data_IF_321179279794
#
_entry.id   IF_321179279794
#
_cell.length_a   1.000
_cell.length_b   1.000
_cell.length_c   1.000
_cell.angle_alpha   90.00
_cell.angle_beta   90.00
_cell.angle_gamma   90.00
#
_symmetry.space_group_name_H-M   'P 1'
#
loop_
_entity.id
_entity.type
_entity.pdbx_description
1 polymer ?
#
# COMPACT_ATOMS: atom_id res chain seq x y z
N UNK A 1 -28.75 1.96 -18.98
CA UNK A 1 -28.00 1.84 -17.72
C UNK A 1 -26.88 0.42 -18.45
N UNK A 2 -25.87 1.24 -17.89
CA UNK A 2 -24.46 0.30 -17.75
C UNK A 2 -25.31 -0.75 -16.33
N UNK A 3 -24.92 -1.88 -16.69
CA UNK A 3 -25.66 -2.45 -15.14
C UNK A 3 -24.06 -2.96 -14.64
N UNK A 4 -23.77 -2.02 -13.37
CA UNK A 4 -22.54 -2.66 -12.60
C UNK A 4 -23.14 -4.22 -12.21
N UNK A 5 -21.74 -5.03 -12.26
CA UNK A 5 -21.84 -5.96 -11.55
C UNK A 5 -21.21 -6.18 -10.91
N UNK A 6 -20.78 -5.34 -10.30
CA UNK A 6 -19.70 -5.19 -8.93
C UNK A 6 -20.34 -5.72 -7.59
N UNK A 7 -19.65 -6.34 -6.46
CA UNK A 7 -20.55 -6.92 -5.34
C UNK A 7 -19.77 -5.66 -4.42
N UNK A 8 -19.24 -4.57 -4.86
CA UNK A 8 -18.38 -3.44 -4.05
C UNK A 8 -18.46 -1.99 -4.63
N UNK A 9 -18.84 -1.12 -3.86
CA UNK A 9 -18.66 0.28 -4.43
C UNK A 9 -16.99 0.78 -4.70
N UNK A 10 -17.36 1.88 -5.41
CA UNK A 10 -15.67 2.30 -5.54
C UNK A 10 -14.87 2.85 -4.53
N UNK A 11 -16.31 3.89 -3.54
CA UNK A 11 -15.91 4.18 -2.30
C UNK A 11 -15.45 3.02 -1.57
N UNK A 12 -16.00 1.83 -1.21
CA UNK A 12 -15.31 0.96 -0.46
C UNK A 12 -13.86 0.66 -1.10
N UNK A 13 -13.70 0.28 -2.09
CA UNK A 13 -12.50 -0.41 -2.67
C UNK A 13 -11.24 0.56 -2.55
N UNK A 14 -12.14 2.41 -2.48
CA UNK A 14 -11.16 3.14 -2.24
C UNK A 14 -10.70 3.35 -0.51
N UNK A 15 -11.84 3.18 0.02
CA UNK A 15 -11.78 2.86 1.38
C UNK A 15 -10.36 1.89 1.93
N UNK A 16 -10.68 0.74 1.33
CA UNK A 16 -9.56 -1.22 1.57
C UNK A 16 -8.39 -0.31 0.89
N UNK A 17 -7.77 0.46 -0.17
CA UNK A 17 -6.85 0.77 0.10
C UNK A 17 -5.82 1.47 0.48
N UNK A 18 -6.83 3.05 1.24
CA UNK A 18 -6.69 3.67 1.82
C UNK A 18 -6.33 3.00 3.62
N UNK A 19 -6.96 2.17 3.49
CA UNK A 19 -6.60 1.20 5.30
C UNK A 19 -5.11 0.67 4.61
N UNK A 20 -4.69 -0.07 4.17
CA UNK A 20 -3.48 -0.59 3.14
C UNK A 20 -2.49 0.39 3.41
N UNK A 21 -2.51 1.33 2.86
CA UNK A 21 -1.65 2.62 2.60
C UNK A 21 -0.92 3.16 3.98
N UNK A 22 -2.29 3.46 4.91
CA UNK A 22 -2.49 3.76 6.49
C UNK A 22 -1.09 3.00 7.10
N UNK A 23 -1.91 1.63 6.84
CA UNK A 23 -0.88 0.66 7.91
C UNK A 23 0.55 0.25 7.57
N UNK A 24 0.86 0.72 6.23
CA UNK A 24 2.09 0.32 5.59
C UNK A 24 3.13 1.65 6.07
N UNK A 25 2.42 3.03 5.68
CA UNK A 25 2.79 4.07 6.86
C UNK A 25 3.23 4.07 8.11
N UNK A 26 2.36 3.40 9.01
CA UNK A 26 2.23 3.15 10.08
C UNK A 26 3.18 2.56 10.87
N UNK A 27 3.40 0.64 9.91
CA UNK A 27 4.83 0.08 10.64
C UNK A 27 5.58 0.73 9.56
N UNK A 28 6.37 0.65 8.59
CA UNK A 28 6.95 1.83 8.36
C UNK A 28 7.64 2.79 9.38
N UNK A 29 7.03 3.56 9.83
CA UNK A 29 7.43 4.82 10.60
C UNK A 29 7.69 4.50 12.15
N UNK A 30 7.62 3.05 12.15
CA UNK A 30 7.77 2.56 13.81
C UNK A 30 8.91 1.61 13.90
N UNK A 31 9.40 1.39 12.54
CA UNK A 31 10.79 0.77 11.86
C UNK A 31 11.79 1.82 11.32
N UNK A 32 11.67 3.32 11.25
CA UNK A 32 11.75 4.56 11.41
C UNK A 32 12.72 4.41 9.80
N UNK A 33 11.67 3.81 9.06
CA UNK A 33 12.24 3.84 7.87
C UNK A 33 11.75 4.78 7.02
N UNK A 34 12.50 5.64 5.77
CA UNK A 34 12.14 6.55 4.56
C UNK A 34 11.72 5.84 4.12
N UNK A 35 10.73 6.50 3.51
CA UNK A 35 9.89 6.17 2.15
C UNK A 35 10.62 5.31 1.31
N UNK A 36 11.80 6.18 0.79
CA UNK A 36 13.40 6.20 -0.32
C UNK A 36 13.65 4.53 0.22
N UNK A 37 14.27 4.55 1.72
CA UNK A 37 15.03 3.11 2.50
C UNK A 37 13.65 1.38 1.92
N UNK A 38 12.62 2.36 2.36
CA UNK A 38 11.72 1.07 1.73
C UNK A 38 11.41 0.37 0.41
N UNK A 39 11.46 1.97 -0.11
CA UNK A 39 11.27 1.64 -2.10
C UNK A 39 12.24 0.79 -2.25
N UNK A 40 13.59 1.33 -2.23
CA UNK A 40 14.71 0.69 -2.85
C UNK A 40 15.16 -0.90 -1.98
N UNK A 41 13.98 -0.97 -1.11
CA UNK A 41 14.11 -2.43 -0.17
C UNK A 41 13.03 -3.66 -0.79
N UNK A 42 12.41 -2.83 -1.50
CA UNK A 42 11.46 -3.31 -2.00
C UNK A 42 11.16 -3.63 -3.91
N UNK A 43 12.49 -3.28 -4.08
CA UNK A 43 12.63 -3.25 -5.57
C UNK A 43 12.14 -1.98 -6.25
N UNK A 44 11.47 -1.02 -5.96
CA UNK A 44 10.77 0.02 -6.11
C UNK A 44 11.43 0.88 -6.57
N UNK A 45 12.12 1.03 -8.14
CA UNK A 45 13.03 2.41 -8.35
C UNK A 45 12.55 3.90 -8.36
N UNK A 46 11.41 4.07 -8.56
CA UNK A 46 10.35 5.25 -8.57
C UNK A 46 10.38 5.79 -7.34
N UNK A 47 10.57 6.68 -6.42
CA UNK A 47 10.15 7.05 -5.32
C UNK A 47 9.00 7.67 -5.32
N UNK A 48 8.82 8.32 -6.38
CA UNK A 48 7.52 9.18 -6.97
C UNK A 48 5.81 8.07 -6.50
N UNK A 49 6.74 7.11 -7.45
CA UNK A 49 5.33 5.80 -7.47
C UNK A 49 5.29 5.35 -6.10
N UNK A 50 6.35 5.06 -5.07
CA UNK A 50 6.27 4.75 -3.88
C UNK A 50 5.24 5.97 -2.81
N UNK A 51 5.60 7.08 -2.76
CA UNK A 51 4.91 8.08 -2.02
C UNK A 51 3.36 8.02 -2.58
N UNK A 52 3.49 8.18 -3.97
CA UNK A 52 1.82 7.84 -4.13
C UNK A 52 0.97 6.92 -3.77
N UNK A 53 1.92 5.68 -4.10
CA UNK A 53 0.70 4.32 -2.98
C UNK A 53 0.71 4.57 -1.53
N UNK A 54 1.75 5.07 -0.93
CA UNK A 54 1.67 5.31 0.57
C UNK A 54 0.74 6.33 1.03
N UNK A 55 0.66 7.28 0.21
CA UNK A 55 -0.51 8.33 0.01
C UNK A 55 -1.85 8.37 -0.29
N UNK A 56 -2.01 7.07 -0.93
CA UNK A 56 -3.22 6.36 -1.71
C UNK A 56 -3.79 8.11 -2.64
N UNK A 57 -2.42 8.57 -3.58
CA UNK A 57 -3.01 9.22 -4.85
C UNK A 57 -2.97 8.71 -6.05
N UNK A 58 -3.72 9.45 -6.99
CA UNK A 58 -3.35 9.33 -8.18
C UNK A 58 -3.55 8.23 -8.54
N UNK A 59 -4.58 7.12 -8.17
CA UNK A 59 -5.03 5.97 -7.96
C UNK A 59 -3.47 4.85 -8.41
N UNK A 60 -2.87 5.21 -7.68
CA UNK A 60 -1.64 4.18 -7.03
C UNK A 60 -1.67 3.75 -5.95
N UNK A 61 -1.62 2.52 -6.04
CA UNK A 61 -1.47 1.53 -4.47
C UNK A 61 -0.27 0.23 -4.98
N UNK A 62 -0.12 -0.12 -4.08
CA UNK A 62 0.78 -1.24 -4.14
C UNK A 62 0.17 -2.57 -4.72
N UNK A 63 0.69 -3.64 -5.33
CA UNK A 63 0.63 -4.84 -6.02
C UNK A 63 0.60 -5.58 -4.80
N UNK A 64 0.57 -7.08 -4.83
CA UNK A 64 0.34 -7.98 -4.02
C UNK A 64 2.11 -8.44 -3.71
N UNK A 65 2.86 -8.13 -4.65
CA UNK A 65 4.11 -8.70 -4.78
C UNK A 65 4.67 -7.63 -3.88
N UNK A 66 4.13 -6.19 -3.89
CA UNK A 66 4.89 -5.10 -2.68
C UNK A 66 4.56 -4.95 -1.72
N UNK A 67 3.09 -6.12 -1.60
CA UNK A 67 2.85 -6.11 0.28
C UNK A 67 3.27 -7.56 0.34
N UNK A 68 3.52 -8.20 0.03
CA UNK A 68 4.57 -9.24 0.28
C UNK A 68 6.10 -8.61 0.77
N UNK A 69 6.66 -8.10 -0.07
CA UNK A 69 7.91 -8.00 0.13
C UNK A 69 8.06 -6.36 1.02
N UNK A 70 7.17 -5.67 1.52
CA UNK A 70 7.13 -4.96 1.89
C UNK A 70 6.71 -5.58 3.35
N UNK A 71 5.79 -6.72 3.89
CA UNK A 71 5.62 -7.10 5.08
C UNK A 71 7.01 -7.66 5.36
N UNK A 72 8.17 -8.39 4.62
CA UNK A 72 9.76 -8.59 4.86
C UNK A 72 10.24 -7.62 5.08
N UNK A 73 10.14 -6.62 4.88
CA UNK A 73 11.16 -5.36 4.64
C UNK A 73 10.67 -4.82 6.19
N UNK A 74 9.37 -4.68 6.90
CA UNK A 74 8.93 -4.73 7.87
C UNK A 74 8.86 -5.52 9.50
N UNK A 75 9.09 -6.89 8.59
CA UNK A 75 9.49 -7.78 9.30
C UNK A 75 8.00 -8.08 10.32
N UNK A 76 7.09 -8.28 9.33
CA UNK A 76 5.31 -8.35 10.20
C UNK A 76 4.80 -9.26 9.34
N UNK A 77 3.48 -9.76 9.78
CA UNK A 77 2.75 -10.49 9.08
C UNK A 77 1.91 -9.70 7.83
N UNK A 78 2.11 -10.30 6.79
CA UNK A 78 1.43 -9.76 5.55
C UNK A 78 -0.28 -9.45 6.06
N UNK A 79 -0.99 -9.77 6.58
CA UNK A 79 -2.42 -9.87 7.13
C UNK A 79 -2.24 -8.34 8.21
N UNK A 80 -1.24 -7.95 8.56
CA UNK A 80 -1.39 -6.74 9.55
C UNK A 80 -1.33 -5.80 8.76
N UNK A 81 -1.27 -5.37 7.23
CA UNK A 81 -1.55 -4.52 6.32
C UNK A 81 -2.48 -4.38 5.92
N UNK A 82 -3.83 -5.50 6.22
CA UNK A 82 -5.06 -5.52 6.13
C UNK A 82 -5.92 -5.13 7.05
N UNK A 83 -5.12 -4.94 8.81
CA UNK A 83 -5.60 -4.95 9.87
C UNK A 83 -6.08 -3.36 10.35
#
# INVERSE_FOLDING_TARGET
MEVDFSNSSKEEIEFFYKKISTNIKKYRLEKGLSQEKLALDIGVKSIAFYSNCESNRYQKHFNLEHLYKISKSLNINIEDLFK
#
